data_IF_701303703412
#
_entry.id   IF_701303703412
#
_cell.length_a   1.000
_cell.length_b   1.000
_cell.length_c   1.000
_cell.angle_alpha   90.00
_cell.angle_beta   90.00
_cell.angle_gamma   90.00
#
_symmetry.space_group_name_H-M   'P 1'
#
loop_
_entity.id
_entity.type
_entity.pdbx_description
1 polymer ?
#
# COMPACT_ATOMS: atom_id res chain seq x y z
N UNK A 1 25.89 -19.75 -7.42
CA UNK A 1 24.77 -19.75 -6.71
C UNK A 1 24.54 -18.78 -5.39
N UNK A 2 25.51 -17.97 -4.73
CA UNK A 2 25.45 -17.40 -3.73
C UNK A 2 24.59 -15.85 -3.88
N UNK A 3 24.52 -15.34 -5.05
CA UNK A 3 24.31 -13.60 -5.81
C UNK A 3 22.79 -14.61 -5.85
N UNK A 4 22.59 -15.40 -6.76
CA UNK A 4 20.97 -15.76 -6.26
C UNK A 4 20.11 -15.99 -5.11
N UNK A 5 20.37 -16.59 -4.16
CA UNK A 5 20.00 -16.88 -3.00
C UNK A 5 19.87 -15.74 -2.20
N UNK A 6 21.14 -14.74 -2.48
CA UNK A 6 21.32 -13.32 -1.84
C UNK A 6 19.83 -12.47 -2.15
N UNK A 7 19.63 -12.30 -3.57
CA UNK A 7 18.46 -11.45 -4.29
C UNK A 7 17.11 -11.95 -3.67
N UNK A 8 17.05 -13.44 -3.78
CA UNK A 8 15.86 -14.10 -3.39
C UNK A 8 15.62 -13.70 -2.10
N UNK A 9 16.49 -13.81 -0.96
CA UNK A 9 16.42 -13.52 0.15
C UNK A 9 16.24 -12.01 0.80
N UNK A 10 16.95 -11.10 0.01
CA UNK A 10 16.36 -9.36 -0.09
C UNK A 10 15.35 -9.05 -0.72
N UNK A 11 14.37 -9.89 -1.88
CA UNK A 11 13.51 -10.18 -2.34
C UNK A 11 12.06 -9.89 -1.50
N UNK A 12 12.30 -11.37 -0.68
CA UNK A 12 11.65 -11.70 0.56
C UNK A 12 11.83 -10.64 1.70
N UNK A 13 12.57 -9.92 1.77
CA UNK A 13 12.34 -8.96 3.04
C UNK A 13 12.12 -7.98 3.02
N UNK A 14 12.34 -7.47 1.53
CA UNK A 14 11.46 -5.85 0.97
C UNK A 14 9.98 -6.63 1.02
N UNK A 15 9.58 -7.50 0.60
CA UNK A 15 8.08 -7.87 1.10
C UNK A 15 7.19 -7.73 2.34
N UNK A 16 8.17 -8.48 3.08
CA UNK A 16 7.70 -8.36 4.22
C UNK A 16 7.44 -7.09 4.78
N UNK A 17 8.70 -6.74 4.55
CA UNK A 17 8.68 -4.67 5.23
C UNK A 17 7.60 -4.51 4.14
N UNK A 18 7.39 -3.99 3.16
CA UNK A 18 5.92 -3.55 2.46
C UNK A 18 4.69 -3.95 3.26
N UNK A 19 4.70 -5.40 3.55
CA UNK A 19 3.37 -5.47 4.32
C UNK A 19 3.96 -4.86 5.66
N UNK A 20 4.78 -4.50 6.48
CA UNK A 20 4.71 -3.99 7.64
C UNK A 20 4.44 -2.83 7.24
N UNK A 21 5.00 -1.83 6.67
CA UNK A 21 4.92 -0.23 6.12
C UNK A 21 3.44 -0.34 6.35
N UNK A 22 2.82 -1.56 5.26
CA UNK A 22 1.35 -1.17 5.34
C UNK A 22 0.54 -1.24 6.20
N UNK A 23 0.91 -2.44 7.21
CA UNK A 23 0.40 -2.84 8.62
C UNK A 23 0.25 -1.53 9.95
N UNK A 24 1.17 -0.80 9.67
CA UNK A 24 1.87 0.12 10.29
C UNK A 24 0.79 1.55 10.09
N UNK A 25 0.71 2.03 8.94
CA UNK A 25 0.13 2.78 8.44
C UNK A 25 -1.62 3.14 8.79
N UNK A 26 -2.01 1.75 8.28
CA UNK A 26 -3.41 1.08 8.33
C UNK A 26 -3.32 1.17 9.75
N UNK A 27 -2.58 1.10 10.53
CA UNK A 27 -2.87 1.06 12.10
C UNK A 27 -2.82 2.70 12.58
N UNK A 28 -2.02 3.26 12.30
CA UNK A 28 -2.41 4.86 12.30
C UNK A 28 -3.67 5.30 11.89
N UNK A 29 -4.03 4.71 11.19
CA UNK A 29 -5.52 5.09 10.62
C UNK A 29 -6.78 4.51 11.98
N UNK A 30 -6.66 3.47 12.70
CA UNK A 30 -7.02 2.67 13.22
C UNK A 30 -7.67 3.56 15.33
N UNK A 31 -6.22 4.77 15.30
CA UNK A 31 -6.16 4.78 16.75
C UNK A 31 -6.68 6.50 16.34
N UNK A 32 -6.24 6.83 15.78
CA UNK A 32 -6.22 8.55 15.17
C UNK A 32 -7.95 8.63 15.39
N UNK A 33 -8.93 8.40 14.65
CA UNK A 33 -10.22 8.61 14.56
C UNK A 33 -10.86 9.17 15.83
N UNK A 34 -10.55 8.72 16.99
CA UNK A 34 -11.12 9.02 18.56
C UNK A 34 -10.72 10.16 18.78
N UNK A 35 -9.03 11.02 18.60
CA UNK A 35 -8.49 12.22 18.60
C UNK A 35 -9.14 13.38 18.04
N UNK A 36 -9.62 13.18 16.77
CA UNK A 36 -10.58 13.79 15.75
C UNK A 36 -12.42 13.70 16.32
N UNK A 37 -12.27 13.22 17.21
CA UNK A 37 -14.01 13.07 17.45
C UNK A 37 -14.65 12.57 16.82
N UNK A 38 -14.03 11.93 15.42
CA UNK A 38 -14.89 10.71 14.74
C UNK A 38 -15.75 9.73 15.42
N UNK A 39 -17.26 9.84 15.13
CA UNK A 39 -17.85 8.59 15.89
C UNK A 39 -17.95 7.58 15.25
N UNK A 40 -18.18 6.44 16.06
CA UNK A 40 -18.07 5.11 15.30
C UNK A 40 -19.23 4.40 14.52
N UNK A 41 -19.06 4.46 13.31
CA UNK A 41 -19.67 3.69 12.39
C UNK A 41 -20.53 4.92 11.20
N UNK A 42 -20.07 6.30 11.62
CA UNK A 42 -20.15 7.35 11.01
C UNK A 42 -19.88 7.47 9.15
N UNK A 43 -20.24 7.87 8.44
CA UNK A 43 -19.65 8.27 7.29
C UNK A 43 -18.22 8.82 6.94
N UNK A 44 -17.82 9.54 8.11
CA UNK A 44 -16.70 10.29 8.06
C UNK A 44 -15.62 9.53 8.37
N UNK A 45 -16.17 8.16 9.44
CA UNK A 45 -14.80 7.10 9.89
C UNK A 45 -15.19 6.59 8.60
N UNK A 46 -15.96 6.50 7.92
CA UNK A 46 -15.41 5.15 6.70
C UNK A 46 -14.55 6.11 5.75
N UNK A 47 -15.13 7.29 5.64
CA UNK A 47 -14.22 8.25 4.26
C UNK A 47 -12.47 8.10 5.34
N UNK A 48 -12.61 7.99 6.40
CA UNK A 48 -10.48 7.98 7.01
C UNK A 48 -10.72 6.72 7.25
N UNK A 49 -10.59 5.81 6.96
CA UNK A 49 -10.52 4.47 6.91
C UNK A 49 -9.86 4.10 5.70
N UNK A 50 -11.11 4.76 4.42
CA UNK A 50 -10.54 4.53 2.90
C UNK A 50 -9.43 5.28 3.10
N UNK A 51 -8.95 6.79 3.79
CA UNK A 51 -7.88 7.76 3.54
C UNK A 51 -6.44 6.69 4.12
N UNK A 52 -6.72 6.03 5.34
CA UNK A 52 -5.73 5.08 5.50
C UNK A 52 -5.24 3.94 4.64
N UNK A 53 -6.74 3.43 4.55
CA UNK A 53 -6.38 2.12 3.47
C UNK A 53 -5.96 2.54 2.09
N UNK A 54 -5.61 3.95 1.29
CA UNK A 54 -4.76 4.46 0.48
C UNK A 54 -3.30 4.82 1.07
N UNK A 55 -3.33 5.22 1.31
CA UNK A 55 -2.29 5.47 2.46
C UNK A 55 -1.23 4.41 2.89
N UNK A 56 -1.94 3.83 3.57
CA UNK A 56 -1.02 2.42 3.53
C UNK A 56 -0.91 1.32 2.20
N UNK A 57 -1.48 1.65 1.36
CA UNK A 57 -0.99 1.10 -0.18
C UNK A 57 -0.03 1.60 -0.52
N UNK A 58 -0.09 3.19 -0.70
CA UNK A 58 0.63 3.75 -1.17
C UNK A 58 2.30 3.23 -0.70
N UNK A 59 2.49 3.96 0.49
CA UNK A 59 3.53 2.96 1.36
C UNK A 59 4.27 2.07 1.61
N UNK A 60 2.89 0.84 1.46
CA UNK A 60 4.07 -0.40 1.13
C UNK A 60 4.47 -0.93 -0.54
N UNK A 61 3.53 -0.32 -1.45
CA UNK A 61 4.31 -0.46 -2.29
C UNK A 61 5.45 0.78 -3.06
N UNK A 62 5.48 1.46 -2.29
CA UNK A 62 6.48 2.83 -2.31
C UNK A 62 8.01 2.18 -1.73
N UNK A 63 7.59 1.50 -0.49
CA UNK A 63 8.40 0.31 0.29
C UNK A 63 9.33 -0.65 -0.35
N UNK A 64 8.31 -1.69 -0.88
CA UNK A 64 8.60 -3.14 -1.88
C UNK A 64 9.41 -1.97 -3.23
N UNK A 65 8.84 -1.19 -3.93
CA UNK A 65 9.96 -0.64 -4.85
C UNK A 65 11.30 -0.07 -4.50
N UNK A 66 11.44 0.57 -3.42
CA UNK A 66 12.36 1.26 -2.94
C UNK A 66 13.46 0.47 -2.51
N UNK A 67 13.61 -0.69 -1.34
CA UNK A 67 13.97 -1.64 -1.37
C UNK A 67 14.09 -2.67 -2.15
N UNK A 68 13.61 -3.16 -2.99
CA UNK A 68 13.36 -3.82 -4.00
C UNK A 68 15.18 -4.46 -4.50
N UNK A 69 15.53 -5.60 -4.44
CA UNK A 69 17.30 -5.91 -5.03
C UNK A 69 16.92 -5.77 -6.70
N UNK A 70 16.19 -6.19 -6.88
CA UNK A 70 15.77 -6.61 -8.70
C UNK A 70 14.53 -5.91 -9.03
N UNK A 71 14.42 -5.36 -9.90
CA UNK A 71 12.87 -5.50 -10.69
C UNK A 71 11.68 -4.45 -9.73
N UNK A 72 12.37 -3.09 -9.38
CA UNK A 72 11.74 -2.40 -8.53
C UNK A 72 9.58 -2.16 -8.91
N UNK A 73 9.62 -1.71 -9.91
CA UNK A 73 8.47 -1.77 -10.30
C UNK A 73 7.11 -3.54 -10.37
N UNK A 74 8.07 -4.27 -10.51
CA UNK A 74 7.61 -5.38 -9.89
C UNK A 74 7.37 -5.52 -8.44
N UNK A 75 8.43 -5.33 -7.74
CA UNK A 75 7.81 -5.52 -6.25
C UNK A 75 6.72 -5.03 -5.86
N UNK A 76 6.58 -3.64 -6.14
CA UNK A 76 5.72 -2.97 -5.68
C UNK A 76 4.25 -3.21 -6.14
N UNK A 77 4.00 -3.88 -7.91
CA UNK A 77 3.12 -4.53 -8.73
C UNK A 77 2.84 -5.75 -7.74
N UNK A 78 3.52 -6.60 -6.94
CA UNK A 78 3.18 -8.09 -5.86
C UNK A 78 2.27 -7.23 -5.29
N UNK A 79 2.53 -6.23 -4.37
CA UNK A 79 1.37 -5.55 -2.93
C UNK A 79 0.70 -4.71 -3.58
N UNK A 80 0.31 -4.55 -4.63
CA UNK A 80 -0.86 -3.76 -5.52
C UNK A 80 -2.11 -4.93 -5.58
N UNK A 81 -1.05 -6.19 -6.05
CA UNK A 81 -2.20 -7.65 -6.48
C UNK A 81 -2.51 -7.98 -5.61
N UNK A 82 -2.07 -7.96 -4.44
CA UNK A 82 -2.86 -8.34 -2.86
C UNK A 82 -3.75 -7.57 -2.47
N UNK A 83 -3.78 -6.20 -2.64
CA UNK A 83 -4.38 -5.46 -2.50
C UNK A 83 -5.65 -5.20 -3.51
N UNK A 84 -5.45 -5.25 -4.55
CA UNK A 84 -6.83 -5.57 -5.68
C UNK A 84 -7.58 -7.10 -5.35
N UNK A 85 -6.78 -8.20 -4.77
CA UNK A 85 -7.46 -9.42 -4.26
C UNK A 85 -7.91 -9.06 -3.33
N UNK A 86 -7.55 -8.41 -2.10
CA UNK A 86 -8.11 -7.92 -0.57
C UNK A 86 -8.79 -7.33 -0.70
N UNK A 87 -8.88 -6.34 -1.46
CA UNK A 87 -10.52 -5.15 -1.52
C UNK A 87 -11.21 -6.14 -2.73
N UNK A 88 -11.14 -6.93 -4.05
CA UNK A 88 -12.12 -7.66 -4.57
C UNK A 88 -12.95 -8.49 -3.86
N UNK A 89 -12.04 -9.49 -2.84
CA UNK A 89 -12.33 -10.22 -2.08
C UNK A 89 -13.48 -9.62 -0.90
N UNK A 90 -12.78 -8.48 0.17
CA UNK A 90 -13.72 -7.46 0.90
C UNK A 90 -15.56 -6.99 0.08
N UNK A 91 -15.10 -6.74 -1.26
CA UNK A 91 -16.04 -6.02 -1.68
C UNK A 91 -17.29 -7.18 -2.33
N UNK A 92 -16.61 -8.56 -2.46
CA UNK A 92 -17.51 -9.51 -2.57
C UNK A 92 -18.29 -10.20 -1.57
N UNK A 93 -17.92 -10.25 -0.51
CA UNK A 93 -18.26 -10.82 1.03
C UNK A 93 -19.14 -9.59 1.59
N UNK A 94 -18.33 -8.48 1.32
CA UNK A 94 -19.40 -7.69 2.38
C UNK A 94 -19.71 -6.06 1.46
N UNK A 95 -19.38 -6.22 -0.35
CA UNK A 95 -19.97 -5.04 -0.58
C UNK A 95 -21.30 -4.18 -0.24
N UNK A 96 -22.70 -5.23 0.32
CA UNK A 96 -23.94 -5.12 0.31
C UNK A 96 -23.80 -4.26 1.41
N UNK A 97 -22.59 -4.07 2.52
CA UNK A 97 -23.21 -3.34 3.72
C UNK A 97 -22.13 -1.90 3.93
N UNK A 98 -21.66 -1.84 2.50
CA UNK A 98 -21.15 -0.51 2.68
C UNK A 98 -22.00 0.46 1.41
N UNK A 99 -21.88 1.90 1.41
CA UNK A 99 -22.18 2.79 0.73
C UNK A 99 -21.79 2.61 -0.64
N UNK A 100 -22.05 2.44 -1.59
CA UNK A 100 -22.16 2.58 -3.01
C UNK A 100 -20.84 3.68 -3.48
N UNK A 101 -20.64 4.91 -2.86
CA UNK A 101 -19.13 5.38 -3.37
C UNK A 101 -17.98 5.45 -2.57
N UNK A 102 -18.38 4.30 -1.06
CA UNK A 102 -16.87 3.80 -0.60
C UNK A 102 -16.25 2.71 -1.41
N UNK A 103 -17.47 2.05 -2.17
CA UNK A 103 -16.41 0.81 -2.94
C UNK A 103 -16.38 1.38 -4.16
N UNK A 104 -16.79 2.02 -5.02
CA UNK A 104 -16.93 3.15 -6.26
C UNK A 104 -15.28 3.69 -5.70
N UNK A 105 -15.08 4.48 -4.38
CA UNK A 105 -13.78 5.15 -4.34
C UNK A 105 -12.84 4.03 -4.05
N UNK A 106 -12.23 2.51 -3.52
CA UNK A 106 -11.79 1.98 -3.25
C UNK A 106 -11.23 1.16 -4.40
N UNK A 107 -12.16 1.63 -5.08
CA UNK A 107 -11.42 0.52 -6.84
C UNK A 107 -11.07 1.65 -7.30
N UNK A 108 -11.60 2.84 -7.17
CA UNK A 108 -10.85 3.78 -8.16
C UNK A 108 -9.28 4.43 -7.45
N UNK A 109 -9.25 4.05 -6.21
CA UNK A 109 -8.03 4.00 -5.12
C UNK A 109 -6.95 3.13 -5.75
N UNK A 110 -7.14 2.18 -6.44
CA UNK A 110 -6.03 0.97 -6.29
C UNK A 110 -5.42 1.23 -7.08
N UNK A 111 -5.44 1.86 -8.49
CA UNK A 111 -4.50 2.75 -9.55
C UNK A 111 -4.24 3.66 -8.98
N UNK A 112 -4.29 4.51 -8.34
CA UNK A 112 -3.71 5.61 -7.40
C UNK A 112 -2.41 5.35 -6.22
N UNK A 113 -3.12 4.35 -5.34
CA UNK A 113 -2.40 3.97 -4.87
C UNK A 113 -0.65 2.67 -5.22
N UNK A 114 -1.23 2.26 -6.64
CA UNK A 114 0.41 1.82 -7.88
C UNK A 114 1.23 3.07 -8.15
N UNK A 115 0.33 3.89 -8.45
CA UNK A 115 0.99 5.13 -9.31
C UNK A 115 1.82 5.91 -7.71
N UNK A 116 1.12 6.41 -7.57
CA UNK A 116 1.72 6.79 -5.74
C UNK A 116 2.83 6.26 -5.64
N UNK A 117 2.38 4.98 -5.16
CA UNK A 117 3.75 3.77 -4.65
C UNK A 117 5.24 3.62 -5.64
N UNK A 118 4.81 3.54 -7.02
CA UNK A 118 5.92 3.55 -7.91
C UNK A 118 6.60 5.18 -7.91
N UNK A 119 6.06 5.95 -7.92
CA UNK A 119 6.41 7.64 -8.09
C UNK A 119 7.18 7.81 -6.41
N UNK A 120 6.39 7.35 -5.48
CA UNK A 120 7.57 7.32 -3.85
C UNK A 120 8.26 6.51 -3.76
N UNK A 121 8.14 5.59 -4.59
CA UNK A 121 9.02 4.41 -4.35
C UNK A 121 10.35 4.38 -4.92
N UNK A 122 10.60 5.65 -6.04
CA UNK A 122 11.54 5.96 -7.22
C UNK A 122 13.02 5.91 -6.35
N UNK A 123 14.15 5.26 -6.90
CA UNK A 123 15.31 5.68 -6.37
C UNK A 123 16.13 6.83 -7.21
N UNK A 124 15.99 7.88 -6.62
CA UNK A 124 17.64 8.89 -7.18
C UNK A 124 18.53 8.12 -8.34
N UNK A 125 18.46 8.10 -9.36
CA UNK A 125 19.64 7.79 -10.08
C UNK A 125 21.01 8.57 -9.66
N UNK A 126 21.83 7.80 -9.00
CA UNK A 126 22.82 8.07 -9.11
C UNK A 126 23.83 8.95 -9.87
N UNK A 127 23.58 9.70 -10.63
CA UNK A 127 24.17 10.73 -12.06
C UNK A 127 24.30 12.49 -11.48
N UNK A 128 24.88 12.62 -10.60
CA UNK A 128 25.69 13.84 -10.32
C UNK A 128 26.76 14.14 -9.33
N UNK A 129 27.88 13.78 -9.02
CA UNK A 129 28.68 13.74 -8.40
C UNK A 129 30.49 12.89 -8.91
N UNK A 130 30.50 12.74 -10.22
CA UNK A 130 31.43 12.69 -10.69
C UNK A 130 31.91 13.42 -11.77
N UNK A 131 32.15 14.76 -11.30
CA UNK A 131 32.09 15.76 -12.68
C UNK A 131 33.66 16.18 -12.05
#
# INVERSE_FOLDING_TARGET
>A
MPGMLKTVFLSVVALVGALLALALVSSAGGWLPSLFGLHPGSEAQLGWDLAFTVLGGIAGIAFATYYAPCWPRAHGTSIWTLLVLGSGYGLWVMGGDFPRWFAIALLVSLPVQLLGGWWFGRRPSRSATQA
#
